data_IF_670568454570
#
_entry.id   IF_670568454570
#
_cell.length_a   1.000
_cell.length_b   1.000
_cell.length_c   1.000
_cell.angle_alpha   90.00
_cell.angle_beta   90.00
_cell.angle_gamma   90.00
#
_symmetry.space_group_name_H-M   'P 1'
#
loop_
_entity.id
_entity.type
_entity.pdbx_description
1 polymer ?
#
# COMPACT_ATOMS: atom_id res chain seq x y z
N UNK A 1 49.24 -33.50 -15.10
CA UNK A 1 48.62 -32.35 -16.13
C UNK A 1 47.55 -32.82 -16.72
N UNK A 2 46.40 -32.41 -16.56
CA UNK A 2 45.06 -31.98 -17.69
C UNK A 2 44.02 -31.09 -16.50
N UNK A 3 44.10 -30.28 -17.14
CA UNK A 3 43.15 -29.09 -16.53
C UNK A 3 42.11 -29.16 -17.39
N UNK A 4 41.11 -28.30 -16.27
CA UNK A 4 39.99 -28.22 -16.36
C UNK A 4 38.71 -28.23 -17.45
N UNK A 5 37.50 -28.87 -17.33
CA UNK A 5 36.58 -27.77 -17.80
C UNK A 5 34.83 -28.43 -16.94
N UNK A 6 34.92 -27.33 -15.66
CA UNK A 6 33.82 -27.90 -15.05
C UNK A 6 32.68 -26.77 -15.46
N UNK A 7 31.62 -26.66 -16.20
CA UNK A 7 30.58 -25.58 -16.51
C UNK A 7 30.02 -25.16 -15.86
N UNK A 8 30.22 -23.66 -15.44
CA UNK A 8 29.51 -22.97 -14.73
C UNK A 8 28.11 -22.44 -14.91
N UNK A 9 27.12 -22.63 -14.06
CA UNK A 9 26.01 -22.10 -13.96
C UNK A 9 24.61 -22.25 -14.08
N UNK A 10 23.99 -23.47 -13.60
CA UNK A 10 22.56 -24.09 -13.51
C UNK A 10 22.25 -24.16 -12.02
N UNK A 11 22.10 -23.15 -11.69
CA UNK A 11 21.06 -23.13 -10.05
C UNK A 11 20.04 -23.77 -10.49
N UNK A 12 20.05 -24.60 -9.31
CA UNK A 12 18.81 -25.95 -9.23
C UNK A 12 18.03 -25.27 -8.58
N UNK A 13 17.03 -25.15 -8.96
CA UNK A 13 15.52 -24.01 -8.36
C UNK A 13 14.62 -25.49 -7.19
N UNK A 14 15.08 -24.51 -5.84
CA UNK A 14 14.47 -24.65 -4.56
C UNK A 14 15.49 -24.38 -2.93
N UNK A 15 16.74 -24.05 -3.65
CA UNK A 15 17.42 -23.54 -2.43
C UNK A 15 17.45 -22.17 -2.48
N UNK A 16 16.90 -22.09 -1.10
CA UNK A 16 16.30 -20.74 -0.34
C UNK A 16 17.73 -20.02 0.57
N UNK A 17 18.29 -19.28 0.25
CA UNK A 17 19.32 -19.04 1.37
C UNK A 17 19.08 -18.80 3.14
N UNK A 18 19.69 -19.21 3.70
CA UNK A 18 19.72 -19.01 4.85
C UNK A 18 18.89 -17.76 5.49
N UNK A 19 18.09 -17.59 6.39
CA UNK A 19 17.78 -15.89 6.70
C UNK A 19 16.71 -14.85 6.11
N UNK A 20 16.21 -15.57 4.71
CA UNK A 20 15.22 -14.39 4.04
C UNK A 20 14.15 -14.62 5.06
N UNK A 21 13.21 -13.64 5.33
CA UNK A 21 11.94 -13.63 6.12
C UNK A 21 10.57 -14.36 4.81
N UNK A 22 10.33 -15.59 5.70
CA UNK A 22 9.64 -16.25 5.11
C UNK A 22 8.34 -15.76 4.20
N UNK A 23 8.37 -15.68 2.67
CA UNK A 23 7.64 -15.14 1.99
C UNK A 23 5.87 -15.46 2.15
N UNK A 24 5.17 -15.30 2.95
CA UNK A 24 3.77 -15.11 3.53
C UNK A 24 2.79 -15.09 1.70
N UNK A 25 2.41 -15.36 1.13
CA UNK A 25 1.18 -14.99 -0.41
C UNK A 25 0.78 -13.44 0.13
N UNK A 26 0.76 -13.86 1.40
CA UNK A 26 -0.23 -12.42 1.44
C UNK A 26 0.77 -11.35 2.18
N UNK A 27 0.66 -10.42 1.12
CA UNK A 27 1.08 -9.32 2.02
C UNK A 27 0.58 -8.84 3.14
N UNK A 28 1.28 -8.55 4.63
CA UNK A 28 0.86 -8.41 5.82
C UNK A 28 0.54 -6.60 5.88
N UNK A 29 0.78 -5.76 4.62
CA UNK A 29 0.48 -4.57 5.31
C UNK A 29 -0.75 -4.00 4.94
N UNK A 30 -1.83 -4.64 3.82
CA UNK A 30 -3.20 -5.03 3.77
C UNK A 30 -3.58 -5.60 4.78
N UNK A 31 -3.27 -6.27 5.99
CA UNK A 31 -4.01 -7.09 6.90
C UNK A 31 -4.43 -5.93 7.88
N UNK A 32 -3.68 -4.65 7.95
CA UNK A 32 -3.94 -3.82 9.00
C UNK A 32 -5.16 -3.28 8.37
N UNK A 33 -5.34 -2.57 7.02
CA UNK A 33 -6.59 -2.62 6.44
C UNK A 33 -7.64 -3.23 7.02
N UNK A 34 -7.28 -4.51 6.58
CA UNK A 34 -8.91 -5.59 6.40
C UNK A 34 -9.09 -6.31 8.30
N UNK A 35 -7.97 -5.73 9.44
CA UNK A 35 -8.51 -5.90 10.10
C UNK A 35 -8.93 -4.39 10.86
N UNK A 36 -8.85 -3.51 10.32
CA UNK A 36 -9.28 -1.94 10.66
C UNK A 36 -10.53 -1.93 10.18
N UNK A 37 -10.75 -2.29 8.99
CA UNK A 37 -12.78 -2.30 8.70
C UNK A 37 -12.88 -3.22 9.27
N UNK A 38 -12.76 -4.57 9.80
CA UNK A 38 -13.57 -5.73 10.39
C UNK A 38 -13.55 -5.09 11.68
N UNK A 39 -12.79 -4.53 12.46
CA UNK A 39 -12.79 -3.64 14.11
C UNK A 39 -14.06 -2.33 13.76
N UNK A 40 -14.10 -1.93 12.60
CA UNK A 40 -14.64 -1.07 12.22
C UNK A 40 -16.02 -1.06 11.70
N UNK A 41 -16.78 -2.26 11.76
CA UNK A 41 -17.24 -2.70 11.23
C UNK A 41 -18.07 -3.56 12.96
N UNK A 42 -17.49 -4.44 13.39
CA UNK A 42 -17.82 -4.95 14.84
C UNK A 42 -18.17 -3.57 15.55
N UNK A 43 -17.12 -2.59 15.58
CA UNK A 43 -17.71 -1.32 16.60
C UNK A 43 -19.07 -0.94 16.03
N UNK A 44 -19.21 -0.78 15.00
CA UNK A 44 -20.03 -0.38 14.55
C UNK A 44 -22.08 -0.78 14.87
N UNK A 45 -21.85 -2.28 14.87
CA UNK A 45 -22.79 -2.70 15.63
C UNK A 45 -22.89 -3.27 16.75
N UNK A 46 -21.62 -3.06 17.37
CA UNK A 46 -21.65 -3.15 19.04
C UNK A 46 -22.06 -1.51 19.69
N UNK A 47 -21.59 -0.34 19.28
CA UNK A 47 -21.97 0.80 19.51
C UNK A 47 -21.91 1.49 18.24
N UNK A 48 -23.27 1.55 17.60
CA UNK A 48 -23.62 2.08 16.49
C UNK A 48 -23.85 3.96 17.36
N UNK A 49 -23.09 4.84 16.47
CA UNK A 49 -22.82 6.08 16.93
C UNK A 49 -23.47 6.71 15.91
N UNK A 50 -24.07 8.12 16.27
CA UNK A 50 -25.03 9.12 15.33
C UNK A 50 -24.44 9.13 13.93
N UNK A 51 -24.82 9.44 13.11
CA UNK A 51 -24.38 9.87 11.53
C UNK A 51 -24.71 11.08 11.15
N UNK A 52 -24.65 12.25 9.97
CA UNK A 52 -25.09 12.96 9.68
C UNK A 52 -26.06 12.94 8.83
N UNK A 53 -27.43 12.99 8.99
CA UNK A 53 -28.55 13.37 8.29
C UNK A 53 -28.62 13.78 7.72
N UNK A 54 -30.00 13.71 6.70
CA UNK A 54 -30.75 14.53 6.02
C UNK A 54 -29.92 15.01 4.53
N UNK A 55 -30.35 15.97 3.83
CA UNK A 55 -29.35 16.64 2.90
C UNK A 55 -28.04 16.54 3.20
N UNK A 56 -27.24 16.51 3.96
CA UNK A 56 -25.83 16.43 3.85
C UNK A 56 -25.42 15.23 4.12
N UNK A 57 -26.07 14.13 4.87
CA UNK A 57 -25.64 12.62 4.87
C UNK A 57 -26.22 12.13 3.19
N UNK A 58 -26.98 12.47 2.71
CA UNK A 58 -27.14 12.08 1.47
C UNK A 58 -25.85 12.58 0.23
N UNK A 59 -25.36 13.92 0.42
CA UNK A 59 -24.29 14.32 -0.23
C UNK A 59 -22.96 13.72 0.20
N UNK A 60 -22.84 13.22 1.66
CA UNK A 60 -21.82 12.44 1.91
C UNK A 60 -22.04 11.20 1.41
N UNK A 61 -23.12 10.47 1.33
CA UNK A 61 -22.92 9.43 0.36
C UNK A 61 -22.70 9.22 -1.27
N UNK A 62 -23.25 10.72 -1.73
CA UNK A 62 -22.73 10.69 -3.11
C UNK A 62 -21.40 10.49 -3.07
N UNK A 63 -20.45 11.95 -2.34
CA UNK A 63 -18.81 11.66 -1.87
C UNK A 63 -18.25 10.79 -1.81
N UNK A 64 -19.02 9.47 -0.94
CA UNK A 64 -18.25 8.40 -0.67
C UNK A 64 -18.53 7.39 -2.09
N UNK A 65 -19.46 7.44 -2.54
CA UNK A 65 -18.97 6.56 -4.05
C UNK A 65 -18.39 7.11 -5.12
N UNK A 66 -17.83 8.75 -4.89
CA UNK A 66 -17.30 9.37 -5.71
C UNK A 66 -15.76 9.08 -5.61
N UNK A 67 -15.71 9.34 -4.28
CA UNK A 67 -14.32 8.40 -3.61
C UNK A 67 -13.82 7.22 -3.80
N UNK A 68 -15.10 6.03 -3.73
CA UNK A 68 -14.60 5.09 -4.06
C UNK A 68 -14.22 4.77 -5.57
N UNK A 69 -14.93 5.31 -6.81
CA UNK A 69 -14.56 5.20 -8.21
C UNK A 69 -12.92 5.81 -8.12
N UNK A 70 -12.47 7.04 -7.32
CA UNK A 70 -11.18 7.45 -7.12
C UNK A 70 -10.36 6.27 -6.62
N UNK A 71 -10.37 6.23 -5.81
CA UNK A 71 -9.91 4.61 -5.58
C UNK A 71 -9.47 3.47 -6.36
N UNK A 72 -10.87 3.26 -7.15
CA UNK A 72 -10.12 1.81 -8.00
C UNK A 72 -9.24 2.74 -8.71
N UNK A 73 -9.83 4.07 -9.67
CA UNK A 73 -8.83 4.77 -10.17
C UNK A 73 -7.07 4.92 -10.13
N UNK A 74 -6.96 5.30 -8.77
CA UNK A 74 -5.93 5.22 -7.87
C UNK A 74 -5.40 3.76 -8.34
N UNK A 75 -5.70 2.68 -7.75
CA UNK A 75 -5.18 1.63 -7.62
C UNK A 75 -4.33 1.10 -9.37
N UNK A 76 -5.86 1.24 -10.17
CA UNK A 76 -5.96 1.03 -11.84
C UNK A 76 -4.39 1.66 -11.89
N UNK A 77 -4.68 2.70 -12.05
CA UNK A 77 -3.59 4.10 -12.27
C UNK A 77 -1.92 3.30 -11.65
N UNK A 78 -2.26 3.16 -10.47
CA UNK A 78 -0.82 2.80 -9.61
C UNK A 78 0.00 1.24 -10.29
N UNK A 79 -0.93 0.37 -10.08
CA UNK A 79 -0.79 -0.66 -10.84
C UNK A 79 -0.35 -0.87 -12.46
N UNK A 80 -0.68 0.23 -13.03
CA UNK A 80 -0.24 0.19 -14.29
C UNK A 80 1.03 0.67 -14.12
N UNK A 81 1.34 1.51 -13.48
CA UNK A 81 2.52 2.53 -13.64
C UNK A 81 3.78 1.18 -13.33
N UNK A 82 3.24 0.56 -12.01
CA UNK A 82 4.18 -0.25 -11.95
C UNK A 82 4.62 -1.97 -12.92
N UNK A 83 3.60 -2.16 -13.49
CA UNK A 83 3.89 -2.98 -14.27
C UNK A 83 4.33 -2.73 -15.72
N UNK A 84 4.12 -1.48 -16.11
CA UNK A 84 4.99 -0.72 -16.92
C UNK A 84 6.27 -0.47 -17.01
N UNK A 85 6.72 -0.26 -15.17
CA UNK A 85 8.06 -0.10 -15.37
C UNK A 85 8.61 -1.45 -15.05
N UNK A 86 8.33 -2.44 -15.30
CA UNK A 86 8.26 -4.02 -14.96
C UNK A 86 9.15 -4.08 -13.45
N UNK A 87 8.40 -3.68 -12.11
CA UNK A 87 8.90 -3.93 -11.23
C UNK A 87 7.64 -4.50 -10.54
N UNK A 88 8.33 -4.99 -9.53
CA UNK A 88 7.46 -6.13 -8.26
C UNK A 88 6.45 -5.26 -7.57
N UNK A 89 5.16 -6.24 -7.43
CA UNK A 89 4.02 -5.55 -6.81
C UNK A 89 3.85 -6.52 -5.36
N UNK A 90 4.84 -7.31 -4.91
CA UNK A 90 5.22 -7.44 -3.89
C UNK A 90 5.97 -6.95 -2.61
N UNK A 91 5.13 -6.15 -2.06
CA UNK A 91 5.67 -5.04 -0.89
C UNK A 91 7.07 -5.65 -0.40
N UNK A 92 7.14 -7.09 -0.19
CA UNK A 92 8.55 -7.70 0.52
C UNK A 92 9.84 -7.66 -0.75
N UNK A 93 9.14 -7.68 -1.92
CA UNK A 93 10.58 -7.99 -2.92
C UNK A 93 11.03 -6.32 -3.72
N UNK A 94 12.68 -5.94 -3.44
CA UNK A 94 12.52 -5.16 -3.74
C UNK A 94 12.75 -4.73 -5.54
N UNK A 95 12.32 -3.68 -5.47
CA UNK A 95 12.09 -3.45 -6.95
C UNK A 95 13.16 -3.12 -7.63
N UNK A 96 13.39 -3.56 -8.93
CA UNK A 96 14.40 -3.86 -9.84
C UNK A 96 14.44 -1.76 -10.43
N UNK A 97 13.65 -1.37 -10.36
CA UNK A 97 13.33 0.17 -11.04
C UNK A 97 12.88 0.85 -9.94
N UNK A 98 12.88 2.45 -9.79
CA UNK A 98 12.37 3.17 -9.32
C UNK A 98 11.41 3.99 -9.83
N UNK A 99 10.07 3.74 -9.55
CA UNK A 99 9.37 4.34 -10.26
C UNK A 99 8.83 5.44 -9.44
N UNK A 100 8.66 6.91 -10.55
CA UNK A 100 8.65 8.21 -9.89
C UNK A 100 7.53 8.63 -10.02
N UNK A 101 6.84 8.35 -11.68
CA UNK A 101 5.95 8.73 -12.37
C UNK A 101 4.20 8.28 -11.83
N UNK A 102 2.98 9.18 -12.86
CA UNK A 102 2.21 8.68 -12.71
C UNK A 102 1.94 9.03 -11.07
N UNK A 103 1.06 7.98 -10.22
CA UNK A 103 0.43 8.16 -9.34
C UNK A 103 1.63 8.51 -8.17
N UNK A 104 2.67 7.97 -8.92
CA UNK A 104 4.27 7.90 -7.88
C UNK A 104 4.60 9.72 -7.70
N UNK A 105 4.25 10.23 -8.86
CA UNK A 105 4.68 11.41 -8.67
C UNK A 105 3.79 12.46 -7.47
N UNK A 106 3.07 12.01 -7.35
CA UNK A 106 1.84 13.11 -6.00
C UNK A 106 2.06 12.39 -4.77
N UNK A 107 2.46 11.13 -4.72
CA UNK A 107 2.44 10.54 -3.20
C UNK A 107 3.75 9.32 -3.33
N UNK A 108 4.58 8.84 -2.87
CA UNK A 108 5.50 7.82 -2.59
C UNK A 108 5.00 6.18 -2.14
N UNK A 109 3.42 6.56 -1.63
CA UNK A 109 2.66 5.48 -1.34
C UNK A 109 1.40 5.61 -1.91
N UNK A 110 0.81 5.79 -3.13
CA UNK A 110 -0.40 5.98 -3.82
C UNK A 110 -1.37 4.52 -3.66
N UNK A 111 -0.94 3.21 -3.17
CA UNK A 111 -1.64 2.55 -3.21
C UNK A 111 -2.24 1.93 -1.58
N UNK A 112 -0.99 2.85 -0.97
CA UNK A 112 -1.65 2.89 0.57
C UNK A 112 -2.33 3.97 1.09
N UNK A 113 -2.46 5.06 0.36
CA UNK A 113 -3.13 6.18 -0.19
C UNK A 113 -4.46 5.85 -0.08
N UNK A 114 -4.65 5.54 -0.97
CA UNK A 114 -6.16 4.44 -1.66
C UNK A 114 -6.52 3.37 -0.89
N UNK A 115 -5.85 2.73 0.27
CA UNK A 115 -6.38 2.13 1.27
C UNK A 115 -6.73 3.38 2.44
N UNK A 116 -6.62 3.75 2.46
CA UNK A 116 -6.94 4.82 3.72
C UNK A 116 -8.23 5.56 3.42
N UNK A 117 -7.97 5.69 1.94
CA UNK A 117 -9.35 6.69 1.21
C UNK A 117 -10.43 5.48 1.31
N UNK A 118 -10.66 4.48 0.74
CA UNK A 118 -11.62 3.50 0.80
C UNK A 118 -12.17 3.53 2.16
N UNK A 119 -10.63 3.52 3.26
CA UNK A 119 -11.80 3.36 4.38
C UNK A 119 -12.95 4.40 4.53
N UNK A 120 -12.17 5.51 4.33
CA UNK A 120 -12.84 7.11 4.37
C UNK A 120 -13.93 6.89 3.28
N UNK A 121 -14.09 6.32 1.94
CA UNK A 121 -15.24 6.24 1.44
C UNK A 121 -16.60 5.05 1.83
N UNK A 122 -15.73 3.89 2.26
CA UNK A 122 -16.96 3.31 2.94
C UNK A 122 -17.70 4.03 4.11
N UNK A 123 -16.87 4.76 5.26
CA UNK A 123 -17.71 5.41 6.20
C UNK A 123 -18.66 6.51 5.57
N UNK A 124 -18.24 7.24 4.79
CA UNK A 124 -19.07 7.95 4.06
C UNK A 124 -20.86 7.40 3.45
N UNK A 125 -20.60 6.48 3.09
CA UNK A 125 -21.64 4.88 1.71
C UNK A 125 -21.92 4.47 3.28
N UNK A 126 -21.50 4.01 4.26
CA UNK A 126 -22.22 3.09 5.27
C UNK A 126 -22.93 3.94 6.30
N UNK A 127 -22.24 5.51 6.86
CA UNK A 127 -22.67 6.45 7.50
C UNK A 127 -21.97 5.69 8.80
N UNK A 128 -20.84 4.85 8.88
CA UNK A 128 -20.23 4.23 10.19
C UNK A 128 -18.97 4.84 10.84
N UNK A 129 -19.25 6.03 11.67
CA UNK A 129 -18.12 7.12 12.03
C UNK A 129 -16.89 5.96 12.49
N UNK A 130 -17.04 4.92 12.96
CA UNK A 130 -15.45 3.68 13.42
C UNK A 130 -14.27 4.04 12.23
N UNK A 131 -15.13 3.97 11.23
CA UNK A 131 -14.05 4.14 10.04
C UNK A 131 -13.05 5.30 9.56
N UNK A 132 -13.49 6.36 10.17
CA UNK A 132 -12.77 7.60 10.18
C UNK A 132 -11.72 7.50 11.13
N UNK A 133 -11.43 6.97 12.59
CA UNK A 133 -10.51 7.64 13.57
C UNK A 133 -9.65 5.93 13.00
N UNK A 134 -10.13 4.59 12.73
CA UNK A 134 -9.95 3.89 12.88
C UNK A 134 -9.03 3.63 11.31
N UNK A 135 -9.27 4.42 9.88
CA UNK A 135 -8.65 4.82 8.81
C UNK A 135 -7.29 5.76 9.51
N UNK A 136 -6.96 6.35 10.15
CA UNK A 136 -5.87 7.69 10.77
C UNK A 136 -5.44 6.13 11.35
N UNK A 137 -5.60 5.47 12.51
CA UNK A 137 -4.68 4.44 13.15
C UNK A 137 -4.47 3.48 11.77
N UNK A 138 -4.63 2.89 11.15
CA UNK A 138 -4.41 2.31 10.15
C UNK A 138 -3.26 2.75 9.12
N UNK A 139 -3.46 4.22 9.04
CA UNK A 139 -2.38 4.77 8.33
C UNK A 139 -1.70 5.11 8.83
N UNK A 140 -1.18 5.25 10.16
CA UNK A 140 0.01 5.80 10.98
C UNK A 140 0.27 4.08 11.30
N UNK A 141 0.28 2.84 11.64
CA UNK A 141 0.25 1.70 11.93
C UNK A 141 1.46 1.30 10.41
N UNK A 142 0.68 1.16 9.40
CA UNK A 142 0.79 1.38 7.89
C UNK A 142 2.33 2.03 7.68
N UNK A 143 2.32 3.26 8.16
CA UNK A 143 3.29 4.10 8.22
C UNK A 143 4.90 3.22 8.96
N UNK A 144 4.53 3.14 10.05
CA UNK A 144 5.33 2.58 10.82
C UNK A 144 6.15 1.56 10.54
N UNK A 145 5.00 0.78 10.40
CA UNK A 145 5.39 -1.03 10.23
C UNK A 145 5.92 -1.36 8.95
N UNK A 146 5.48 -0.52 7.78
CA UNK A 146 5.29 -1.25 6.28
C UNK A 146 6.17 0.03 5.52
N UNK A 147 5.92 1.74 5.61
CA UNK A 147 6.35 2.31 4.66
C UNK A 147 7.94 2.68 5.09
N UNK A 148 7.91 2.14 6.21
CA UNK A 148 9.12 3.27 7.03
C UNK A 148 10.53 2.32 6.51
N UNK A 149 10.22 0.82 6.11
CA UNK A 149 10.68 -0.16 6.07
C UNK A 149 11.25 -0.49 4.88
N UNK A 150 10.06 -0.04 4.06
CA UNK A 150 9.91 -0.49 2.19
C UNK A 150 11.44 0.79 1.72
N UNK A 151 11.03 2.22 2.64
CA UNK A 151 11.80 3.42 2.06
C UNK A 151 13.44 3.12 2.71
N UNK A 152 13.73 2.27 3.62
CA UNK A 152 15.01 2.35 4.25
C UNK A 152 15.96 1.43 3.06
N UNK A 153 15.06 0.42 2.73
CA UNK A 153 15.38 -0.49 1.88
C UNK A 153 15.99 0.11 0.56
N UNK A 154 14.96 0.84 0.01
CA UNK A 154 15.21 1.88 -1.49
C UNK A 154 16.06 2.55 -1.30
N UNK A 155 16.01 3.49 -0.05
CA UNK A 155 17.53 4.12 0.24
C UNK A 155 18.18 3.14 -0.02
N UNK A 156 18.40 2.23 0.67
CA UNK A 156 20.27 1.81 0.31
C UNK A 156 20.15 1.29 -1.22
N UNK A 157 19.35 0.33 -2.04
CA UNK A 157 19.26 0.36 -3.03
C UNK A 157 19.46 1.25 -4.17
N UNK A 158 19.09 2.33 -4.56
CA UNK A 158 18.94 3.12 -5.13
C UNK A 158 19.37 4.30 -4.72
N UNK A 159 19.81 4.95 -3.44
CA UNK A 159 20.94 5.99 -2.78
C UNK A 159 20.45 7.22 -3.40
N UNK A 160 21.44 8.00 -4.09
CA UNK A 160 20.84 9.28 -4.30
C UNK A 160 19.48 9.61 -5.08
N UNK A 161 19.22 8.47 -5.85
CA UNK A 161 18.01 8.35 -6.93
C UNK A 161 16.58 8.37 -5.77
N UNK A 162 16.74 7.88 -4.79
CA UNK A 162 15.65 7.63 -4.04
C UNK A 162 15.77 9.00 -2.95
N UNK A 163 16.81 9.59 -2.94
CA UNK A 163 16.65 10.69 -1.65
C UNK A 163 16.46 11.87 -2.20
N UNK A 164 16.73 12.13 -3.65
CA UNK A 164 16.22 13.11 -4.60
C UNK A 164 15.16 13.01 -4.87
N UNK A 165 14.42 12.12 -5.20
CA UNK A 165 12.96 11.75 -5.34
C UNK A 165 12.32 12.00 -3.95
N UNK A 166 12.65 11.77 -2.78
CA UNK A 166 11.92 11.34 -1.40
C UNK A 166 11.70 13.32 -0.89
N UNK A 167 12.91 13.98 -1.82
CA UNK A 167 12.58 14.98 -2.00
C UNK A 167 11.36 15.88 -2.23
N UNK A 168 10.76 15.61 -3.27
CA UNK A 168 10.58 16.47 -4.11
C UNK A 168 8.73 15.82 -4.14
N UNK A 169 9.18 14.46 -3.46
CA UNK A 169 7.30 13.80 -3.38
C UNK A 169 7.57 13.31 -2.08
N UNK A 170 6.31 13.78 -1.19
CA UNK A 170 5.81 13.41 0.11
C UNK A 170 5.47 12.15 -0.01
N UNK A 171 5.35 11.45 1.46
CA UNK A 171 5.03 10.16 1.81
C UNK A 171 3.68 9.91 1.62
N UNK A 172 2.90 11.09 2.11
CA UNK A 172 1.60 11.03 1.97
C UNK A 172 1.36 12.45 1.38
N UNK A 173 0.00 12.77 0.59
CA UNK A 173 -0.37 13.98 0.16
C UNK A 173 0.04 14.92 0.99
#
# INVERSE_FOLDING_TARGET
>A
MTDHQQKPGQQKPGQQKPGQPKSGLIPWPPLIYVAAIAVSIALGLLYPLPWIGGLLGDILFAAGWVALFGVVALWFTAIRTMIRAKTTLHPNAVPDHLVTTGPFAVSRNPIYLANTLLMIGIALISGNVWFLPLAIIAAFATQKMAIEGEEKVLATKFGKKYRDYAKTVRRWI
#
